data_IF_798769441874
#
_entry.id   IF_798769441874
#
_cell.length_a   1.000
_cell.length_b   1.000
_cell.length_c   1.000
_cell.angle_alpha   90.00
_cell.angle_beta   90.00
_cell.angle_gamma   90.00
#
_symmetry.space_group_name_H-M   'P 1'
#
loop_
_entity.id
_entity.type
_entity.pdbx_description
1 polymer ?
#
# COMPACT_ATOMS: atom_id res chain seq x y z
N UNK A 1 1.34 7.90 -10.15
CA UNK A 1 0.82 6.88 -8.70
C UNK A 1 -0.33 6.07 -8.63
N UNK A 2 0.08 4.87 -8.75
CA UNK A 2 -0.82 3.68 -8.42
C UNK A 2 -0.06 2.94 -7.64
N UNK A 3 -0.47 2.68 -6.67
CA UNK A 3 0.64 2.27 -5.81
C UNK A 3 0.86 2.12 -4.34
N UNK A 4 -0.84 2.68 -3.39
CA UNK A 4 -0.97 2.73 -2.01
C UNK A 4 -1.84 2.03 -1.37
N UNK A 5 -2.12 1.56 0.07
CA UNK A 5 -2.89 1.00 0.59
C UNK A 5 -3.50 1.26 1.76
N UNK A 6 -4.71 1.64 2.14
CA UNK A 6 -5.20 1.88 3.56
C UNK A 6 -5.42 0.94 4.54
N UNK A 7 -5.15 1.51 5.37
CA UNK A 7 -6.43 0.44 6.10
C UNK A 7 -6.69 1.58 7.40
N UNK A 8 -8.32 1.06 7.68
CA UNK A 8 -8.50 2.16 9.01
C UNK A 8 -9.18 1.16 10.17
N UNK A 9 -8.59 1.60 11.51
CA UNK A 9 -9.45 0.91 12.59
C UNK A 9 -9.37 1.74 13.32
N UNK A 10 -10.67 1.98 14.53
CA UNK A 10 -10.67 2.49 15.65
C UNK A 10 -10.03 4.06 15.95
N UNK A 11 -10.23 4.91 14.72
CA UNK A 11 -9.85 5.94 14.39
C UNK A 11 -7.68 6.28 13.94
N UNK A 12 -7.69 5.36 13.52
CA UNK A 12 -5.99 4.83 13.17
C UNK A 12 -6.26 4.88 11.72
N UNK A 13 -5.68 5.28 10.89
CA UNK A 13 -5.86 5.06 9.66
C UNK A 13 -4.05 4.78 9.21
N UNK A 14 -3.38 3.70 8.52
CA UNK A 14 -2.68 2.92 8.55
C UNK A 14 -2.22 3.14 6.80
N UNK A 15 -1.16 3.46 6.32
CA UNK A 15 -1.17 4.05 5.04
C UNK A 15 0.51 3.30 4.60
N UNK A 16 0.18 1.98 3.69
CA UNK A 16 0.95 2.18 2.80
C UNK A 16 1.71 2.46 1.33
N UNK A 17 2.79 3.01 1.17
CA UNK A 17 2.87 3.41 0.05
C UNK A 17 4.48 2.77 -0.78
N UNK A 18 3.82 2.09 -1.91
CA UNK A 18 4.99 1.00 -2.51
C UNK A 18 5.02 1.07 -4.05
N UNK A 19 5.85 1.36 -5.06
CA UNK A 19 5.89 1.27 -5.76
C UNK A 19 5.14 0.23 -7.33
N UNK A 20 4.86 0.26 -8.03
CA UNK A 20 4.12 -0.28 -9.23
C UNK A 20 4.83 -0.09 -10.59
N UNK A 21 5.34 -1.20 -11.19
CA UNK A 21 5.74 -1.32 -12.18
C UNK A 21 5.03 -1.77 -13.32
N UNK A 22 4.34 -1.60 -14.23
CA UNK A 22 3.47 -2.21 -15.47
C UNK A 22 4.15 -2.75 -16.27
N UNK A 23 5.09 -3.08 -16.45
CA UNK A 23 6.11 -3.71 -17.56
C UNK A 23 6.68 -4.72 -16.16
N UNK A 24 6.86 -5.36 -15.35
CA UNK A 24 7.46 -5.92 -14.02
C UNK A 24 6.29 -7.10 -14.65
N UNK A 25 6.40 -8.23 -13.88
CA UNK A 25 5.85 -9.49 -14.19
C UNK A 25 6.21 -9.90 -12.71
N UNK A 26 4.88 -9.66 -12.03
CA UNK A 26 4.45 -10.04 -10.49
C UNK A 26 4.40 -11.44 -10.58
N UNK A 27 4.45 -11.56 -9.25
CA UNK A 27 4.04 -12.86 -8.29
C UNK A 27 2.64 -13.17 -8.18
N UNK A 28 2.27 -14.11 -7.73
CA UNK A 28 0.79 -14.50 -7.40
C UNK A 28 -0.23 -13.68 -8.06
N UNK A 29 -0.40 -14.27 -9.09
CA UNK A 29 -1.52 -14.16 -10.35
C UNK A 29 -1.24 -12.78 -10.85
N UNK A 30 0.32 -12.08 -10.84
CA UNK A 30 0.50 -10.83 -11.52
C UNK A 30 0.00 -9.77 -11.17
N UNK A 31 -0.37 -9.34 -8.96
CA UNK A 31 -0.69 -8.53 -8.58
C UNK A 31 0.50 -7.87 -7.85
N UNK A 32 0.79 -6.60 -7.76
CA UNK A 32 1.45 -6.17 -6.78
C UNK A 32 0.89 -5.96 -5.02
N UNK A 33 -0.03 -6.32 -4.98
CA UNK A 33 -0.61 -6.25 -3.47
C UNK A 33 -1.88 -7.46 -3.05
N UNK A 34 -1.86 -7.70 -2.14
CA UNK A 34 -2.51 -8.75 -1.62
C UNK A 34 -3.73 -8.45 -0.46
N UNK A 35 -4.93 -8.44 -0.21
CA UNK A 35 -5.54 -8.19 1.03
C UNK A 35 -5.64 -9.85 1.53
N UNK A 36 -5.35 -9.72 3.09
CA UNK A 36 -5.93 -11.36 3.44
C UNK A 36 -6.74 -10.53 4.79
N UNK A 37 -7.85 -11.03 4.90
CA UNK A 37 -8.60 -10.98 5.78
C UNK A 37 -9.32 -12.14 7.23
N UNK A 38 -9.38 -11.92 8.07
CA UNK A 38 -10.02 -13.66 9.18
C UNK A 38 -10.49 -12.19 10.65
N UNK A 39 -10.99 -13.29 11.34
CA UNK A 39 -11.50 -12.65 12.46
C UNK A 39 -9.99 -11.66 13.53
N UNK A 40 -8.81 -11.96 13.49
CA UNK A 40 -7.91 -12.00 14.46
C UNK A 40 -6.94 -10.85 13.74
N UNK A 41 -6.96 -10.96 12.39
CA UNK A 41 -5.85 -10.34 11.53
C UNK A 41 -6.19 -10.06 9.79
N UNK A 42 -5.47 -8.60 9.90
CA UNK A 42 -5.99 -8.31 8.30
C UNK A 42 -4.30 -8.11 7.87
N UNK A 43 -3.92 -8.61 6.47
CA UNK A 43 -3.10 -8.58 5.96
C UNK A 43 -2.63 -7.40 4.65
N UNK A 44 -2.13 -6.66 5.04
CA UNK A 44 -2.10 -5.76 3.65
C UNK A 44 -0.67 -6.13 2.98
N UNK A 45 -0.07 -6.73 2.22
CA UNK A 45 0.67 -7.38 1.19
C UNK A 45 1.38 -6.34 0.02
N UNK A 46 2.58 -6.36 0.02
CA UNK A 46 3.15 -5.88 -1.39
C UNK A 46 4.24 -6.55 -1.92
N UNK A 47 3.69 -6.82 -3.23
CA UNK A 47 5.11 -7.78 -3.48
C UNK A 47 5.95 -7.03 -4.67
N UNK A 48 6.77 -7.27 -5.12
CA UNK A 48 8.09 -6.96 -5.80
C UNK A 48 7.90 -7.39 -6.83
N UNK A 49 8.15 -7.06 -8.08
CA UNK A 49 8.43 -7.22 -9.49
C UNK A 49 9.56 -8.67 -9.10
N UNK A 50 9.07 -9.70 -10.16
CA UNK A 50 10.36 -10.75 -10.50
C UNK A 50 11.10 -10.45 -11.03
N UNK A 51 12.71 -10.91 -10.33
CA UNK A 51 13.87 -10.09 -11.04
C UNK A 51 14.91 -11.49 -11.06
N UNK A 52 15.88 -11.47 -11.82
CA UNK A 52 16.57 -12.60 -12.09
C UNK A 52 17.99 -12.31 -11.22
N UNK A 53 18.60 -12.50 -9.98
CA UNK A 53 19.46 -11.80 -9.38
C UNK A 53 20.87 -12.94 -9.25
N UNK A 54 21.68 -11.84 -9.95
CA UNK A 54 22.88 -13.16 -10.46
C UNK A 54 23.62 -13.06 -9.04
N UNK A 55 24.62 -14.00 -8.69
CA UNK A 55 25.59 -14.14 -7.67
C UNK A 55 26.52 -13.06 -7.20
N UNK A 56 25.77 -12.36 -5.67
CA UNK A 56 26.43 -11.39 -4.89
C UNK A 56 25.16 -10.53 -5.27
N UNK A 57 24.17 -10.34 -6.33
CA UNK A 57 23.32 -9.77 -6.28
C UNK A 57 22.00 -9.44 -5.59
N UNK A 58 21.46 -8.37 -5.68
CA UNK A 58 20.18 -8.33 -5.07
C UNK A 58 19.04 -7.14 -5.42
N UNK A 59 17.64 -7.65 -4.83
CA UNK A 59 16.68 -6.79 -5.16
C UNK A 59 15.95 -6.16 -4.21
N UNK A 60 15.37 -4.97 -4.09
CA UNK A 60 14.71 -4.28 -2.98
C UNK A 60 13.43 -4.04 -3.27
N UNK A 61 12.34 -4.15 -2.24
CA UNK A 61 11.23 -3.58 -2.82
C UNK A 61 10.98 -2.65 -1.34
N UNK A 62 10.62 -1.55 -1.38
CA UNK A 62 10.54 -0.53 -0.88
C UNK A 62 8.99 -0.79 0.05
N UNK A 63 8.91 -0.61 0.84
CA UNK A 63 7.49 0.33 1.30
C UNK A 63 7.61 1.83 2.14
N UNK A 64 6.94 2.28 2.04
CA UNK A 64 7.01 3.77 2.95
C UNK A 64 5.51 3.66 4.07
N UNK A 65 5.72 3.95 5.14
CA UNK A 65 4.58 3.72 6.43
C UNK A 65 4.29 4.94 6.79
N UNK A 66 2.93 5.32 7.05
CA UNK A 66 2.41 6.44 7.32
C UNK A 66 1.37 5.54 8.58
N UNK A 67 1.01 6.68 9.49
CA UNK A 67 0.01 6.32 10.54
C UNK A 67 -0.38 7.79 11.28
N UNK A 68 -1.80 7.91 10.86
CA UNK A 68 -2.70 9.23 11.53
C UNK A 68 -3.53 8.75 12.14
N UNK A 69 -4.10 9.79 13.14
CA UNK A 69 -5.16 9.67 13.52
C UNK A 69 -6.25 10.49 12.92
N UNK A 70 -7.65 9.57 12.73
CA UNK A 70 -8.37 10.24 11.41
C UNK A 70 -9.88 9.91 11.98
N UNK A 71 -10.70 11.19 11.52
CA UNK A 71 -12.35 10.06 11.95
C UNK A 71 -12.68 10.02 10.84
N UNK A 72 -13.22 8.93 10.11
CA UNK A 72 -13.62 8.44 9.10
C UNK A 72 -14.84 7.82 9.05
N UNK A 73 -16.10 8.38 8.18
CA UNK A 73 -17.14 7.20 8.62
C UNK A 73 -17.44 6.43 7.42
N UNK A 74 -18.45 6.02 6.94
CA UNK A 74 -17.98 4.98 6.01
C UNK A 74 -19.24 5.40 4.70
N UNK A 75 -18.59 6.64 4.28
CA UNK A 75 -19.37 7.30 3.36
C UNK A 75 -18.41 7.60 2.17
N UNK A 76 -18.46 8.06 1.33
CA UNK A 76 -17.80 8.47 -0.13
C UNK A 76 -17.51 10.19 0.41
N UNK A 77 -18.12 11.12 1.04
CA UNK A 77 -17.97 12.44 1.37
C UNK A 77 -16.30 12.17 2.76
N UNK A 78 -16.53 11.44 3.19
CA UNK A 78 -15.73 11.00 4.50
C UNK A 78 -14.07 10.58 3.65
N UNK A 79 -14.05 9.58 2.24
CA UNK A 79 -13.27 9.28 1.69
C UNK A 79 -12.67 10.66 0.77
N UNK A 80 -13.54 11.54 0.77
CA UNK A 80 -12.60 12.72 -0.63
C UNK A 80 -12.51 13.56 0.66
N UNK A 81 -13.12 14.28 1.23
CA UNK A 81 -12.65 15.00 2.63
C UNK A 81 -11.44 14.92 3.63
N UNK A 82 -11.25 13.71 3.81
CA UNK A 82 -10.67 13.10 5.17
C UNK A 82 -9.24 12.59 4.20
N UNK A 83 -10.00 11.20 3.73
CA UNK A 83 -8.48 10.20 3.03
C UNK A 83 -7.97 10.96 2.57
N UNK A 84 -8.16 11.23 1.15
CA UNK A 84 -7.60 11.32 0.30
C UNK A 84 -6.48 12.36 0.87
N UNK A 85 -7.02 13.26 1.55
CA UNK A 85 -6.25 15.10 1.91
C UNK A 85 -5.03 14.24 2.89
N UNK A 86 -5.19 13.19 3.42
CA UNK A 86 -4.17 12.50 4.19
C UNK A 86 -3.27 11.83 3.47
N UNK A 87 -3.78 11.05 2.28
CA UNK A 87 -3.18 10.16 1.04
C UNK A 87 -2.24 10.92 0.41
N UNK A 88 -2.44 12.32 0.01
CA UNK A 88 -2.11 13.01 -0.75
C UNK A 88 -0.40 13.73 -0.12
N UNK A 89 -0.36 14.09 1.35
CA UNK A 89 0.52 13.89 2.81
C UNK A 89 1.61 13.12 2.48
N UNK A 90 1.57 11.81 1.97
CA UNK A 90 2.32 10.81 1.80
C UNK A 90 2.61 10.01 0.13
N UNK A 91 2.72 11.78 -0.70
CA UNK A 91 3.10 11.64 -2.01
C UNK A 91 5.08 11.92 -1.94
N UNK A 92 5.44 11.10 -1.80
CA UNK A 92 7.08 10.47 -1.48
C UNK A 92 7.38 11.32 -3.13
N UNK A 93 7.83 12.03 -3.55
CA UNK A 93 8.77 12.86 -4.63
C UNK A 93 9.16 11.37 -5.24
N UNK A 94 8.73 11.17 -6.54
CA UNK A 94 9.53 9.83 -7.14
C UNK A 94 10.69 10.38 -8.08
#
# INVERSE_FOLDING_TARGET
>A
TLGWAAYYLKGQLFVKRYNYNPEARYPDFGVNTEIYTNPEIMEVETLGGMEKVPPGGSVEHVENWFLFKAVLDEDEESLENVLIPLIRKTDINS
#
